data_IF_282220122612
#
_entry.id   IF_282220122612
#
_cell.length_a   1.000
_cell.length_b   1.000
_cell.length_c   1.000
_cell.angle_alpha   90.00
_cell.angle_beta   90.00
_cell.angle_gamma   90.00
#
_symmetry.space_group_name_H-M   'P 1'
#
loop_
_entity.id
_entity.type
_entity.pdbx_description
1 polymer ?
#
# COMPACT_ATOMS: atom_id res chain seq x y z
N UNK A 1 22.30 11.80 12.73
CA UNK A 1 21.07 11.77 11.88
C UNK A 1 20.60 12.25 11.28
N UNK A 2 20.84 13.80 11.42
CA UNK A 2 20.18 15.41 10.44
C UNK A 2 20.60 14.69 8.87
N UNK A 3 21.59 14.56 8.21
CA UNK A 3 21.83 14.19 6.78
C UNK A 3 20.95 12.97 5.85
N UNK A 4 20.10 12.68 6.69
CA UNK A 4 19.10 11.63 5.84
C UNK A 4 18.10 12.12 5.60
N UNK A 5 17.45 12.75 6.38
CA UNK A 5 16.20 13.13 5.59
C UNK A 5 15.70 14.39 4.76
N UNK A 6 17.11 15.00 4.78
CA UNK A 6 17.14 15.97 3.97
C UNK A 6 17.19 15.88 2.24
N UNK A 7 17.90 14.92 1.60
CA UNK A 7 17.43 14.20 0.81
C UNK A 7 15.84 13.48 0.82
N UNK A 8 15.51 12.75 1.39
CA UNK A 8 14.10 12.30 1.62
C UNK A 8 12.86 13.37 1.46
N UNK A 9 13.44 14.58 2.07
CA UNK A 9 12.43 15.77 2.04
C UNK A 9 12.16 16.36 0.37
N UNK A 10 12.91 16.32 -0.60
CA UNK A 10 13.55 16.77 -1.68
C UNK A 10 12.75 15.76 -2.96
N UNK A 11 12.54 14.42 -2.26
CA UNK A 11 12.42 12.96 -3.26
C UNK A 11 10.76 13.27 -2.61
N UNK A 12 10.12 13.55 -1.54
CA UNK A 12 8.77 13.44 -1.29
C UNK A 12 8.36 14.76 -2.54
N UNK A 13 8.96 16.16 -2.08
CA UNK A 13 8.41 16.98 -2.38
C UNK A 13 7.84 16.82 -4.05
N UNK A 14 9.20 16.42 -4.98
CA UNK A 14 9.64 16.47 -6.62
C UNK A 14 8.20 15.01 -6.69
N UNK A 15 7.69 14.16 -5.84
CA UNK A 15 7.39 12.95 -5.89
C UNK A 15 5.89 13.48 -6.25
N UNK A 16 5.61 14.31 -5.34
CA UNK A 16 3.96 14.94 -5.12
C UNK A 16 4.11 15.78 -6.14
N UNK A 17 4.68 16.27 -6.53
CA UNK A 17 4.44 17.76 -7.44
C UNK A 17 4.86 16.86 -9.18
N UNK A 18 5.41 15.51 -9.45
CA UNK A 18 5.06 15.04 -10.55
C UNK A 18 3.85 14.20 -10.42
N UNK A 19 3.35 13.39 -9.11
CA UNK A 19 2.60 12.80 -9.25
C UNK A 19 1.03 13.55 -9.48
N UNK A 20 0.75 14.55 -8.72
CA UNK A 20 -0.37 15.43 -9.03
C UNK A 20 -0.58 16.23 -9.62
N UNK A 21 0.94 16.22 -11.13
CA UNK A 21 0.84 16.90 -12.08
C UNK A 21 1.05 18.29 -12.28
N UNK A 22 1.45 18.71 -11.27
CA UNK A 22 2.13 20.42 -10.96
C UNK A 22 2.96 20.37 -11.64
N UNK A 23 4.27 19.26 -11.87
CA UNK A 23 5.85 19.00 -12.78
C UNK A 23 5.01 17.98 -14.03
N UNK A 24 4.33 18.45 -15.13
CA UNK A 24 4.74 17.83 -16.18
C UNK A 24 5.49 17.39 -16.94
N UNK A 25 4.90 15.79 -17.76
CA UNK A 25 6.09 15.58 -18.65
C UNK A 25 6.97 16.34 -19.46
N UNK A 26 7.87 16.67 -19.90
CA UNK A 26 9.10 16.99 -20.65
C UNK A 26 9.43 18.11 -20.15
N UNK A 27 8.54 18.71 -18.96
CA UNK A 27 8.81 20.58 -18.31
C UNK A 27 10.62 19.87 -17.40
N UNK A 28 11.52 21.22 -18.19
CA UNK A 28 12.73 21.32 -17.58
C UNK A 28 12.49 22.38 -16.11
N UNK A 29 13.40 21.30 -15.22
CA UNK A 29 13.56 21.86 -14.00
C UNK A 29 14.37 22.64 -13.94
N UNK A 30 14.12 23.84 -12.97
CA UNK A 30 15.35 24.79 -12.80
C UNK A 30 16.95 24.25 -11.90
N UNK A 31 17.86 24.72 -12.20
CA UNK A 31 18.76 24.28 -11.84
C UNK A 31 19.33 23.86 -10.66
N UNK A 32 19.88 22.75 -10.69
CA UNK A 32 19.98 22.30 -9.14
C UNK A 32 20.43 23.46 -7.82
N UNK A 33 21.28 24.26 -8.41
CA UNK A 33 21.71 25.36 -7.32
C UNK A 33 20.25 25.97 -6.84
N UNK A 34 19.18 26.30 -7.77
CA UNK A 34 18.10 27.14 -7.98
C UNK A 34 16.44 25.98 -7.11
N UNK A 35 16.89 24.53 -7.09
CA UNK A 35 15.83 24.16 -6.43
C UNK A 35 16.92 23.91 -4.94
N UNK A 36 18.17 23.95 -4.78
CA UNK A 36 18.87 23.93 -3.52
C UNK A 36 18.17 24.70 -2.91
N UNK A 37 18.63 26.44 -3.43
CA UNK A 37 18.12 27.55 -2.78
C UNK A 37 16.74 27.74 -2.04
N UNK A 38 15.80 26.90 -3.25
CA UNK A 38 14.32 27.32 -3.33
C UNK A 38 13.72 26.46 -1.73
N UNK A 39 14.54 25.38 -1.98
CA UNK A 39 14.04 23.93 -0.59
C UNK A 39 14.77 24.30 0.16
N UNK A 40 15.83 25.03 0.57
CA UNK A 40 17.01 24.87 1.79
C UNK A 40 17.59 24.07 2.07
N UNK A 41 17.69 23.31 0.97
CA UNK A 41 18.85 22.22 0.97
C UNK A 41 20.20 22.45 0.77
N UNK A 42 21.33 21.68 1.13
CA UNK A 42 22.59 21.45 0.65
C UNK A 42 22.44 20.87 -0.82
N UNK A 43 23.56 21.29 -1.36
CA UNK A 43 23.39 21.03 -3.10
C UNK A 43 24.14 19.12 -3.20
N UNK A 44 24.57 18.85 -2.13
CA UNK A 44 25.19 17.02 -2.14
C UNK A 44 23.90 16.28 -1.79
N UNK A 45 22.61 16.67 -0.94
CA UNK A 45 21.85 15.81 -0.52
C UNK A 45 20.59 16.25 -2.07
N UNK A 46 20.59 17.29 -2.47
CA UNK A 46 19.70 17.68 -3.56
C UNK A 46 20.17 16.44 -4.72
N UNK A 47 21.72 16.43 -4.59
CA UNK A 47 21.63 15.51 -5.68
C UNK A 47 21.66 14.39 -5.48
N UNK A 48 21.63 13.35 -4.65
CA UNK A 48 21.18 11.98 -3.93
C UNK A 48 19.96 12.11 -4.51
N UNK A 49 18.76 13.13 -3.97
CA UNK A 49 17.50 12.93 -4.01
C UNK A 49 17.00 12.80 -5.28
N UNK A 50 17.78 13.58 -6.80
CA UNK A 50 16.81 13.94 -8.25
C UNK A 50 18.03 12.34 -8.33
N UNK A 51 19.31 11.68 -8.05
CA UNK A 51 19.52 10.82 -8.70
C UNK A 51 18.59 9.42 -8.38
N UNK A 52 18.23 9.70 -7.05
CA UNK A 52 16.99 8.31 -6.47
C UNK A 52 15.97 8.79 -7.68
N UNK A 53 15.17 9.62 -7.95
CA UNK A 53 14.30 10.21 -8.95
C UNK A 53 14.62 9.62 -10.06
N UNK A 54 15.43 9.70 -10.58
CA UNK A 54 16.42 9.39 -11.93
C UNK A 54 16.22 7.92 -12.01
N UNK A 55 16.72 6.80 -11.04
CA UNK A 55 16.85 5.72 -11.06
C UNK A 55 15.27 4.99 -11.14
N UNK A 56 14.42 5.52 -10.70
CA UNK A 56 12.84 5.24 -11.13
C UNK A 56 12.05 5.52 -12.22
N UNK A 57 13.28 6.69 -13.14
CA UNK A 57 12.66 6.93 -14.17
C UNK A 57 11.48 7.83 -14.47
N UNK A 58 11.46 8.87 -13.24
CA UNK A 58 11.07 9.86 -13.15
C UNK A 58 11.29 11.31 -13.54
N UNK A 59 12.68 11.03 -13.39
CA UNK A 59 13.22 12.74 -14.11
C UNK A 59 14.20 11.57 -15.19
N UNK A 60 15.26 12.66 -16.17
CA UNK A 60 16.20 12.23 -17.01
C UNK A 60 17.01 13.60 -16.55
N UNK A 61 17.97 13.21 -16.69
CA UNK A 61 19.09 14.19 -15.97
C UNK A 61 20.35 14.25 -17.31
N UNK A 62 20.51 15.17 -18.21
CA UNK A 62 20.92 15.40 -19.07
C UNK A 62 22.16 16.15 -18.42
N UNK A 63 23.40 15.51 -18.77
CA UNK A 63 24.80 16.46 -17.99
C UNK A 63 24.68 17.33 -18.99
N UNK A 64 25.31 18.78 -18.13
CA UNK A 64 25.11 20.07 -18.80
C UNK A 64 24.21 21.06 -19.65
N UNK A 65 22.98 20.24 -19.99
CA UNK A 65 22.20 20.78 -20.34
C UNK A 65 21.04 20.82 -19.41
N UNK A 66 20.01 20.03 -18.48
CA UNK A 66 19.15 20.16 -17.39
C UNK A 66 18.96 19.21 -16.70
N UNK A 67 17.82 19.47 -16.32
CA UNK A 67 16.79 17.77 -15.74
C UNK A 67 15.40 17.79 -16.11
N UNK A 68 14.83 17.01 -16.57
CA UNK A 68 13.37 16.74 -17.52
C UNK A 68 13.23 15.63 -16.55
N UNK A 69 11.33 16.18 -16.78
CA UNK A 69 10.72 15.32 -15.92
C UNK A 69 9.85 14.26 -16.84
N UNK A 70 9.82 12.77 -16.57
CA UNK A 70 9.49 11.59 -17.36
C UNK A 70 7.65 11.90 -17.13
N UNK A 71 7.43 11.46 -17.96
CA UNK A 71 5.86 10.82 -17.63
C UNK A 71 6.34 9.38 -16.94
N UNK A 72 5.26 9.39 -15.40
CA UNK A 72 5.56 8.23 -14.68
C UNK A 72 4.83 7.36 -15.09
N UNK A 73 3.42 7.51 -15.64
CA UNK A 73 2.62 6.35 -16.44
C UNK A 73 3.52 5.61 -17.36
N UNK A 74 4.11 5.98 -17.90
CA UNK A 74 4.82 5.51 -19.21
C UNK A 74 6.38 4.80 -18.57
N UNK A 75 6.82 4.97 -17.90
CA UNK A 75 8.43 5.05 -17.41
C UNK A 75 8.69 4.41 -16.23
N UNK A 76 8.18 4.52 -15.10
CA UNK A 76 8.08 4.60 -13.51
C UNK A 76 7.69 3.23 -13.14
N UNK A 77 8.52 2.54 -12.26
CA UNK A 77 8.03 1.11 -11.21
C UNK A 77 7.12 1.24 -10.72
N UNK A 78 6.34 0.26 -9.73
CA UNK A 78 5.56 0.56 -8.46
C UNK A 78 6.36 0.78 -7.31
N UNK A 79 8.21 0.57 -7.65
CA UNK A 79 9.06 0.99 -6.57
C UNK A 79 8.43 2.91 -6.05
N UNK A 80 8.16 3.60 -7.59
CA UNK A 80 7.79 5.15 -7.41
C UNK A 80 6.63 5.11 -6.39
N UNK A 81 5.15 4.36 -6.27
CA UNK A 81 4.81 4.38 -5.76
C UNK A 81 4.29 4.06 -4.20
N UNK A 82 5.85 2.66 -4.62
CA UNK A 82 6.39 2.36 -2.48
C UNK A 82 6.86 3.59 -2.02
N UNK A 83 7.51 4.37 -2.97
CA UNK A 83 7.94 5.05 -2.12
C UNK A 83 7.13 6.35 -1.77
N UNK A 84 6.03 7.10 -2.28
CA UNK A 84 5.15 7.79 -2.10
C UNK A 84 4.19 7.48 -1.40
N UNK A 85 4.18 6.33 -0.74
CA UNK A 85 2.74 5.76 -0.02
C UNK A 85 3.84 5.46 1.24
N UNK A 86 5.60 5.07 1.36
CA UNK A 86 6.14 4.98 2.70
C UNK A 86 6.44 6.67 3.27
N UNK A 87 6.16 7.41 2.59
CA UNK A 87 6.76 9.08 3.42
C UNK A 87 5.06 9.54 4.09
N UNK A 88 5.27 9.31 5.35
CA UNK A 88 4.55 9.48 6.24
C UNK A 88 4.96 11.32 6.36
N UNK A 89 3.75 11.99 5.90
CA UNK A 89 4.17 13.35 6.32
C UNK A 89 3.18 13.73 7.73
N UNK A 90 4.04 13.89 8.15
CA UNK A 90 3.66 14.48 9.85
C UNK A 90 3.09 15.55 9.92
N UNK A 91 2.81 16.82 9.15
CA UNK A 91 2.49 17.69 9.04
C UNK A 91 1.28 18.04 8.02
N UNK A 92 0.68 16.87 7.07
CA UNK A 92 -0.01 17.18 6.18
C UNK A 92 -1.43 15.96 6.34
N UNK A 93 -2.69 16.49 6.68
CA UNK A 93 -3.71 15.56 7.11
C UNK A 93 -4.29 15.16 6.25
N UNK A 94 -3.36 15.46 4.74
CA UNK A 94 -4.53 14.89 3.41
C UNK A 94 -2.83 14.04 2.87
N UNK A 95 -3.88 12.86 2.35
CA UNK A 95 -3.12 12.10 1.65
C UNK A 95 -2.64 12.56 0.44
N UNK A 96 -1.31 12.59 -0.19
CA UNK A 96 -0.85 13.05 -1.07
C UNK A 96 -1.54 12.48 -2.68
N UNK A 97 -1.88 10.89 -2.54
CA UNK A 97 -3.31 10.56 -3.21
C UNK A 97 -4.60 10.64 -3.17
N UNK A 98 -5.31 10.78 -3.90
CA UNK A 98 -7.06 11.16 -3.55
C UNK A 98 -7.54 9.63 -4.07
N UNK A 99 -8.86 9.59 -3.70
CA UNK A 99 -9.72 8.83 -2.97
C UNK A 99 -9.53 7.86 -4.46
N UNK A 100 -9.35 8.33 -5.63
CA UNK A 100 -9.70 7.25 -7.00
C UNK A 100 -8.45 6.45 -7.06
N UNK A 101 -7.45 6.96 -6.33
CA UNK A 101 -5.97 6.22 -7.23
C UNK A 101 -5.98 4.95 -5.81
N UNK A 102 -6.66 5.66 -4.45
CA UNK A 102 -6.65 4.19 -3.17
C UNK A 102 -7.69 3.15 -4.09
N UNK A 103 -8.73 3.90 -4.55
CA UNK A 103 -9.51 2.44 -4.96
C UNK A 103 -9.04 1.87 -6.11
N UNK A 104 -8.01 2.50 -6.71
CA UNK A 104 -6.96 1.29 -8.18
C UNK A 104 -6.43 0.36 -7.23
N UNK A 105 -5.87 1.11 -5.95
CA UNK A 105 -5.22 0.06 -5.42
C UNK A 105 -5.68 -1.33 -4.98
N UNK A 106 -6.91 -1.05 -4.19
CA UNK A 106 -7.76 -1.80 -3.41
C UNK A 106 -8.40 -2.94 -4.64
N UNK A 107 -8.87 -2.28 -5.86
CA UNK A 107 -8.92 -3.01 -7.09
C UNK A 107 -7.76 -3.91 -7.27
N UNK A 108 -7.32 -3.58 -7.61
CA UNK A 108 -5.35 -3.93 -7.92
C UNK A 108 -5.17 -5.53 -6.99
N UNK A 109 -5.43 -4.88 -5.37
CA UNK A 109 -5.33 -6.12 -4.72
C UNK A 109 -6.25 -7.37 -4.02
N UNK A 110 -7.42 -7.06 -4.63
CA UNK A 110 -8.60 -7.33 -5.05
C UNK A 110 -8.60 -8.73 -6.16
N UNK A 111 -7.78 -8.18 -6.99
CA UNK A 111 -8.25 -9.02 -8.09
C UNK A 111 -6.48 -9.94 -8.14
N UNK A 112 -5.49 -9.19 -7.54
CA UNK A 112 -4.32 -9.93 -7.20
C UNK A 112 -4.53 -11.25 -6.19
N UNK A 113 -4.46 -10.56 -4.82
CA UNK A 113 -4.35 -11.82 -3.49
C UNK A 113 -5.20 -12.84 -3.48
N UNK A 114 -6.75 -13.29 -4.10
CA UNK A 114 -6.93 -14.36 -4.31
C UNK A 114 -6.60 -15.34 -4.25
N UNK A 115 -5.52 -15.12 -6.18
CA UNK A 115 -5.21 -15.97 -6.90
C UNK A 115 -3.73 -16.50 -5.94
N UNK A 116 -2.94 -15.77 -5.32
CA UNK A 116 -2.26 -15.75 -4.24
C UNK A 116 -2.61 -16.44 -3.14
N UNK A 117 -3.79 -15.93 -2.42
CA UNK A 117 -4.37 -17.26 -1.82
C UNK A 117 -4.76 -18.68 -2.12
N UNK A 118 -4.96 -18.67 -3.27
CA UNK A 118 -5.46 -20.12 -3.99
C UNK A 118 -4.23 -21.12 -4.59
N UNK A 119 -3.02 -20.10 -4.51
CA UNK A 119 -1.88 -20.84 -4.85
C UNK A 119 -1.62 -21.65 -3.27
N UNK A 120 -1.61 -20.62 -2.28
CA UNK A 120 -1.33 -20.92 -1.01
C UNK A 120 -1.71 -22.06 0.05
N UNK A 121 -2.87 -22.04 -0.79
CA UNK A 121 -3.76 -23.23 0.25
C UNK A 121 -3.66 -24.12 -0.58
N UNK A 122 -3.00 -24.85 -1.89
CA UNK A 122 -2.69 -25.85 -2.05
C UNK A 122 -0.99 -26.02 -1.51
N UNK A 123 -0.51 -25.27 -0.70
CA UNK A 123 0.75 -25.30 -0.04
C UNK A 123 1.04 -25.23 1.61
N UNK A 124 -0.40 -24.74 2.09
CA UNK A 124 -0.46 -24.84 3.31
C UNK A 124 0.30 -26.15 4.38
N UNK A 125 1.34 -26.13 4.61
CA UNK A 125 1.61 -27.11 5.82
C UNK A 125 0.83 -26.92 7.32
N UNK A 126 0.68 -28.16 7.87
CA UNK A 126 0.04 -27.86 9.18
C UNK A 126 0.48 -27.16 10.14
N UNK A 127 1.91 -26.93 10.04
CA UNK A 127 2.55 -25.43 11.01
C UNK A 127 1.83 -24.36 10.44
N UNK A 128 1.92 -24.27 9.18
CA UNK A 128 0.94 -22.69 8.65
C UNK A 128 -0.26 -22.50 9.08
N UNK A 129 -1.26 -23.47 8.73
CA UNK A 129 -2.54 -23.47 9.21
C UNK A 129 -2.80 -22.92 10.60
N UNK A 130 -1.81 -23.61 11.68
CA UNK A 130 -1.95 -23.27 12.90
C UNK A 130 -1.05 -22.21 13.28
N UNK A 131 -0.44 -21.43 12.56
CA UNK A 131 0.08 -20.02 12.69
C UNK A 131 -0.94 -19.02 12.15
N UNK A 132 -1.24 -19.53 10.84
CA UNK A 132 -2.62 -18.43 10.45
C UNK A 132 -3.79 -18.51 11.49
N UNK A 133 -4.55 -19.79 11.98
CA UNK A 133 -5.31 -19.38 12.54
C UNK A 133 -4.86 -18.59 14.14
N UNK A 134 -3.45 -18.70 14.51
CA UNK A 134 -3.23 -17.72 15.53
C UNK A 134 -3.42 -16.36 15.26
N UNK A 135 -2.72 -15.61 14.36
CA UNK A 135 -3.01 -14.96 13.47
C UNK A 135 -4.67 -14.32 13.85
N UNK A 136 -5.34 -14.79 13.27
CA UNK A 136 -6.81 -14.53 13.37
C UNK A 136 -7.14 -14.93 14.60
N UNK A 137 -6.79 -15.46 15.81
CA UNK A 137 -7.40 -15.46 16.68
C UNK A 137 -6.88 -14.23 17.57
N UNK A 138 -5.81 -13.86 17.43
CA UNK A 138 -5.14 -12.66 17.79
C UNK A 138 -5.92 -11.19 17.49
N UNK A 139 -6.08 -11.19 16.50
CA UNK A 139 -6.92 -10.50 15.47
C UNK A 139 -8.13 -10.19 16.17
N UNK A 140 -9.17 -10.84 16.64
CA UNK A 140 -10.33 -11.42 17.40
C UNK A 140 -10.15 -10.57 18.69
N UNK A 141 -9.13 -11.04 19.31
CA UNK A 141 -9.01 -10.72 21.12
C UNK A 141 -8.18 -9.13 20.72
N UNK A 142 -8.23 -8.90 19.75
CA UNK A 142 -7.20 -7.25 19.75
C UNK A 142 -8.13 -5.89 18.48
N UNK A 143 -9.31 -6.50 18.84
CA UNK A 143 -9.98 -5.19 18.33
C UNK A 143 -10.21 -4.12 18.35
N UNK A 144 -9.89 -3.77 19.73
CA UNK A 144 -10.21 -2.38 20.46
C UNK A 144 -8.59 -1.53 20.12
N UNK A 145 -7.84 -2.43 19.81
CA UNK A 145 -6.42 -1.52 19.44
C UNK A 145 -6.16 -1.45 17.77
N UNK A 146 -6.56 -0.80 17.45
CA UNK A 146 -6.74 -0.26 15.66
C UNK A 146 -5.52 -0.88 15.22
N UNK A 147 -4.28 0.01 15.39
CA UNK A 147 -3.17 -0.12 15.04
C UNK A 147 -2.15 -2.09 14.83
N UNK A 148 -2.67 -2.57 15.79
CA UNK A 148 -2.48 -3.62 16.72
C UNK A 148 -3.03 -4.54 15.31
N UNK A 149 -4.19 -4.34 14.91
CA UNK A 149 -5.17 -4.91 13.86
C UNK A 149 -4.81 -4.70 12.63
N UNK A 150 -4.72 -3.69 12.03
CA UNK A 150 -3.29 -3.13 11.15
C UNK A 150 -2.52 -3.88 10.54
N UNK A 151 -1.61 -4.54 11.92
CA UNK A 151 -0.16 -5.47 12.22
C UNK A 151 -0.26 -6.54 11.87
N UNK A 152 -1.58 -6.88 11.94
CA UNK A 152 -2.02 -8.80 12.18
C UNK A 152 -2.55 -8.78 10.75
N UNK A 153 -3.30 -7.62 10.63
CA UNK A 153 -3.40 -8.46 8.88
C UNK A 153 -2.07 -8.11 8.05
N UNK A 154 -1.32 -7.11 7.72
CA UNK A 154 -0.44 -7.43 7.09
C UNK A 154 0.06 -8.46 7.40
N UNK A 155 0.44 -9.11 8.65
CA UNK A 155 1.19 -10.48 8.94
C UNK A 155 0.51 -11.80 8.12
N UNK A 156 -0.83 -11.71 8.19
CA UNK A 156 -1.68 -12.32 7.81
C UNK A 156 -1.57 -12.46 5.80
N UNK A 157 -1.52 -11.44 5.37
CA UNK A 157 -1.23 -11.48 4.10
C UNK A 157 0.27 -11.83 3.51
N UNK A 158 1.34 -11.78 4.61
CA UNK A 158 2.66 -11.79 4.46
C UNK A 158 3.34 -13.89 4.80
N UNK A 159 1.94 -14.26 5.54
CA UNK A 159 1.91 -15.69 5.21
C UNK A 159 1.59 -16.14 4.87
N UNK A 160 0.66 -15.70 3.88
CA UNK A 160 0.17 -16.30 2.56
C UNK A 160 0.53 -16.26 1.25
N UNK A 161 1.37 -14.90 1.38
CA UNK A 161 2.80 -14.86 0.22
C UNK A 161 3.46 -15.50 0.17
N UNK A 162 4.84 -15.90 1.74
CA UNK A 162 5.24 -16.73 1.91
C UNK A 162 4.89 -17.96 1.68
N UNK A 163 3.36 -18.41 1.80
CA UNK A 163 3.62 -20.08 1.79
C UNK A 163 3.10 -20.19 0.31
N UNK A 164 2.61 -19.79 -0.40
CA UNK A 164 2.42 -19.20 -2.28
C UNK A 164 3.59 -19.42 -2.68
N UNK A 165 5.17 -19.22 -2.13
CA UNK A 165 6.23 -19.80 -2.57
C UNK A 165 6.50 -19.37 -3.88
N UNK A 166 6.34 -18.24 -4.45
CA UNK A 166 6.63 -17.25 -5.60
C UNK A 166 7.22 -16.51 -5.42
N UNK A 167 8.53 -16.10 -6.34
CA UNK A 167 9.63 -15.25 -6.43
C UNK A 167 8.84 -14.13 -6.23
N UNK A 168 8.08 -13.74 -7.45
CA UNK A 168 7.75 -12.62 -8.19
C UNK A 168 5.94 -11.97 -7.29
N UNK A 169 4.88 -13.35 -6.82
CA UNK A 169 4.59 -12.32 -5.97
C UNK A 169 4.59 -11.65 -4.44
N UNK A 170 6.26 -12.47 -4.00
CA UNK A 170 7.04 -12.00 -3.26
C UNK A 170 7.12 -10.56 -3.00
N UNK A 171 8.38 -10.35 -4.30
CA UNK A 171 8.90 -9.13 -4.94
C UNK A 171 7.74 -8.24 -5.02
N UNK A 172 6.44 -8.25 -5.64
CA UNK A 172 4.76 -7.77 -5.33
C UNK A 172 4.76 -7.46 -4.24
N UNK A 173 4.41 -8.51 -3.39
CA UNK A 173 3.83 -8.08 -2.18
C UNK A 173 4.92 -7.23 -0.88
N UNK A 174 5.72 -7.41 -1.29
CA UNK A 174 6.96 -6.55 -0.75
C UNK A 174 6.79 -4.94 -1.38
N UNK A 175 7.06 -5.05 -2.25
CA UNK A 175 6.84 -3.53 -2.86
C UNK A 175 5.62 -3.01 -2.90
N UNK A 176 4.82 -3.44 -2.74
CA UNK A 176 2.86 -2.71 -2.41
C UNK A 176 3.09 -2.54 -0.86
N UNK A 177 3.80 -3.16 0.01
CA UNK A 177 3.11 -3.11 1.26
C UNK A 177 3.11 -1.79 2.02
N UNK A 178 3.66 -0.80 1.55
CA UNK A 178 3.08 0.44 2.29
C UNK A 178 1.54 0.84 1.13
N UNK A 179 1.50 0.44 0.24
CA UNK A 179 0.17 0.41 -0.57
C UNK A 179 -1.07 0.45 0.16
N UNK A 180 -0.51 -1.83 0.68
CA UNK A 180 -1.54 -2.45 1.01
C UNK A 180 -1.89 -2.28 2.75
N UNK A 181 -1.02 -1.73 3.48
CA UNK A 181 -0.84 -1.39 4.53
C UNK A 181 -1.99 -0.08 4.45
N UNK A 182 -1.97 1.12 3.31
CA UNK A 182 -2.91 1.98 3.63
C UNK A 182 -4.44 1.50 3.43
N UNK A 183 -4.78 0.47 2.78
CA UNK A 183 -5.97 0.35 2.56
C UNK A 183 -6.58 -0.54 3.39
N UNK A 184 -6.21 -1.08 4.47
CA UNK A 184 -6.05 -1.80 5.52
C UNK A 184 -6.31 -0.49 6.53
N UNK A 185 -5.82 0.28 6.28
CA UNK A 185 -5.75 1.50 7.79
C UNK A 185 -6.71 1.88 7.49
N UNK A 186 -7.29 2.43 6.35
CA UNK A 186 -8.87 3.04 5.65
C UNK A 186 -9.84 2.18 6.20
N UNK A 187 -9.57 1.43 5.89
CA UNK A 187 -10.50 0.04 6.72
C UNK A 187 -10.74 -0.45 8.17
N UNK A 188 -9.85 -0.21 8.89
CA UNK A 188 -9.63 -1.01 10.16
C UNK A 188 -10.15 0.75 10.94
N UNK A 189 -10.07 2.03 9.94
CA UNK A 189 -10.66 3.26 10.87
C UNK A 189 -12.09 4.01 10.12
N UNK A 190 -12.54 3.17 9.15
CA UNK A 190 -13.64 3.73 9.09
C UNK A 190 -14.71 2.79 9.28
N UNK A 191 -14.64 2.09 9.92
CA UNK A 191 -15.38 1.39 10.35
C UNK A 191 -15.80 0.83 11.91
N UNK A 192 -17.15 0.44 12.72
CA UNK A 192 -17.10 0.38 13.91
C UNK A 192 -16.51 -0.98 14.18
N UNK A 193 -16.79 -1.34 15.69
CA UNK A 193 -15.94 -2.61 15.89
C UNK A 193 -16.77 -3.67 15.61
N UNK A 194 -18.15 -3.84 15.80
CA UNK A 194 -18.68 -4.66 15.43
C UNK A 194 -19.28 -5.58 13.84
N UNK A 195 -18.72 -4.27 12.86
CA UNK A 195 -18.00 -4.85 11.64
C UNK A 195 -16.85 -4.99 11.21
N UNK A 196 -16.00 -4.75 12.03
CA UNK A 196 -14.48 -5.16 11.99
C UNK A 196 -14.66 -6.46 12.99
N UNK A 197 -15.53 -6.99 13.42
CA UNK A 197 -15.16 -8.51 14.14
C UNK A 197 -15.87 -9.23 13.92
N UNK A 198 -17.01 -8.83 12.45
CA UNK A 198 -17.72 -9.90 11.61
C UNK A 198 -16.67 -10.39 10.92
N UNK A 199 -16.05 -9.48 9.74
CA UNK A 199 -14.90 -9.36 8.68
C UNK A 199 -13.93 -10.46 9.44
N UNK A 200 -12.93 -10.18 10.65
CA UNK A 200 -12.45 -10.98 11.55
C UNK A 200 -12.79 -12.55 11.63
N UNK A 201 -13.99 -12.90 12.27
CA UNK A 201 -15.06 -13.61 12.53
C UNK A 201 -14.58 -14.96 11.06
N UNK A 202 -15.12 -14.28 9.72
CA UNK A 202 -15.47 -14.66 8.41
C UNK A 202 -14.10 -15.50 8.34
N UNK A 203 -12.45 -14.68 8.32
CA UNK A 203 -11.55 -15.47 7.96
C UNK A 203 -11.60 -16.43 8.85
N UNK A 204 -11.49 -17.03 10.11
CA UNK A 204 -11.65 -17.53 10.93
C UNK A 204 -12.39 -18.99 10.77
N UNK A 205 -13.61 -18.14 10.19
CA UNK A 205 -14.98 -19.55 9.48
C UNK A 205 -14.08 -20.02 8.20
N UNK A 206 -13.41 -19.24 7.36
CA UNK A 206 -13.19 -19.79 6.09
C UNK A 206 -12.13 -20.77 6.24
N UNK A 207 -10.91 -20.49 7.38
CA UNK A 207 -10.01 -21.38 7.34
C UNK A 207 -10.86 -22.67 8.01
N UNK A 208 -11.23 -22.69 8.67
CA UNK A 208 -12.39 -24.12 9.71
C UNK A 208 -12.68 -24.62 8.26
N UNK A 209 -13.65 -23.80 7.55
CA UNK A 209 -13.89 -24.62 6.32
C UNK A 209 -12.91 -25.28 5.28
N UNK A 210 -11.68 -24.95 5.16
CA UNK A 210 -10.43 -25.02 4.08
C UNK A 210 -10.11 -26.36 5.08
N UNK A 211 -10.13 -26.22 6.69
CA UNK A 211 -9.34 -27.63 6.86
C UNK A 211 -10.11 -28.55 7.18
N UNK A 212 -11.45 -28.57 7.47
CA UNK A 212 -12.48 -29.44 7.24
C UNK A 212 -13.01 -30.32 5.88
N UNK A 213 -12.49 -29.77 5.41
CA UNK A 213 -12.99 -30.21 3.69
C UNK A 213 -14.58 -30.69 3.40
N UNK A 214 -15.13 -30.26 3.86
CA UNK A 214 -16.71 -30.40 4.24
C UNK A 214 -17.55 -29.27 3.08
N UNK A 215 -16.70 -27.97 2.54
CA UNK A 215 -17.24 -27.43 1.41
C UNK A 215 -16.29 -26.47 0.50
N UNK A 216 -15.26 -26.67 0.61
CA UNK A 216 -14.53 -25.52 0.21
C UNK A 216 -13.04 -26.12 -0.09
N UNK A 217 -13.01 -26.32 -1.81
CA UNK A 217 -11.65 -26.53 -1.84
C UNK A 217 -10.51 -25.28 -2.08
N UNK A 218 -9.34 -25.29 -2.61
CA UNK A 218 -8.69 -24.18 -2.71
C UNK A 218 -9.11 -22.92 -3.63
N UNK A 219 -9.60 -23.30 -4.66
CA UNK A 219 -10.60 -22.43 -5.39
C UNK A 219 -12.09 -21.85 -4.35
N UNK A 220 -12.61 -22.61 -3.77
CA UNK A 220 -13.83 -21.87 -3.22
C UNK A 220 -13.01 -21.01 -2.12
N UNK A 221 -12.24 -21.64 -1.47
CA UNK A 221 -11.65 -20.48 -0.02
C UNK A 221 -11.29 -19.06 -0.58
N UNK A 222 -10.14 -18.90 -2.35
CA UNK A 222 -10.06 -17.88 -2.65
C UNK A 222 -11.72 -17.10 -3.24
N UNK A 223 -11.89 -17.66 -3.54
CA UNK A 223 -13.38 -16.63 -3.95
C UNK A 223 -14.37 -16.01 -2.51
N UNK A 224 -14.68 -16.91 -1.95
CA UNK A 224 -14.93 -16.70 -0.95
C UNK A 224 -14.23 -15.26 -0.15
N UNK A 225 -13.05 -15.30 -0.08
CA UNK A 225 -12.07 -14.44 0.39
C UNK A 225 -11.75 -13.21 -0.84
N UNK A 226 -12.41 -13.24 -2.12
CA UNK A 226 -12.49 -12.46 -3.26
C UNK A 226 -13.71 -11.62 -2.60
N UNK A 227 -14.88 -12.29 -2.26
CA UNK A 227 -16.21 -11.49 -1.73
C UNK A 227 -15.77 -10.71 -0.72
N UNK A 228 -15.25 -11.32 0.23
CA UNK A 228 -14.74 -10.60 1.46
C UNK A 228 -13.84 -9.37 1.20
N UNK A 229 -12.97 -9.19 0.40
CA UNK A 229 -12.46 -8.14 -0.33
C UNK A 229 -13.09 -7.12 -0.55
N UNK A 230 -14.09 -7.51 -1.59
CA UNK A 230 -15.40 -6.75 -2.47
C UNK A 230 -15.78 -5.98 -1.37
N UNK A 231 -16.63 -7.09 -0.27
CA UNK A 231 -17.42 -5.95 0.63
C UNK A 231 -16.40 -5.24 1.87
N UNK A 232 -14.85 -5.18 1.86
CA UNK A 232 -14.20 -4.22 2.68
C UNK A 232 -14.20 -3.20 1.71
N UNK A 233 -14.15 -3.24 0.36
CA UNK A 233 -14.01 -2.11 -0.44
C UNK A 233 -15.17 -1.22 -0.30
N UNK A 234 -16.32 -2.02 -0.40
CA UNK A 234 -17.85 -1.13 -0.19
C UNK A 234 -17.44 -0.44 1.21
N UNK A 235 -17.90 -1.13 2.58
CA UNK A 235 -17.62 -0.23 3.46
C UNK A 235 -17.43 0.31 3.44
N UNK A 236 -15.85 0.79 2.86
CA UNK A 236 -14.85 1.75 3.09
C UNK A 236 -15.38 2.80 2.60
N UNK A 237 -16.10 2.94 1.25
CA UNK A 237 -16.90 4.23 0.29
C UNK A 237 -17.85 4.39 0.61
N UNK A 238 -18.62 3.69 1.38
CA UNK A 238 -19.73 3.63 1.63
C UNK A 238 -19.70 4.85 3.04
N UNK A 239 -18.81 4.41 4.01
CA UNK A 239 -18.26 5.27 5.27
C UNK A 239 -17.57 7.10 5.01
N UNK A 240 -16.82 6.42 3.86
CA UNK A 240 -16.18 8.03 3.09
C UNK A 240 -17.26 8.82 2.90
N UNK A 241 -18.01 8.13 1.85
CA UNK A 241 -19.10 9.07 1.39
C UNK A 241 -20.04 9.64 2.48
N UNK A 242 -20.52 9.21 3.72
CA UNK A 242 -20.72 9.70 4.81
C UNK A 242 -20.43 10.57 5.38
N UNK A 243 -18.73 10.37 5.74
CA UNK A 243 -17.98 11.67 6.36
C UNK A 243 -18.31 12.93 5.54
N UNK A 244 -17.96 12.54 3.88
CA UNK A 244 -18.02 13.94 2.91
C UNK A 244 -19.65 14.58 3.16
N UNK A 245 -20.58 13.89 3.47
CA UNK A 245 -22.45 14.38 3.80
C UNK A 245 -22.27 15.05 5.39
N UNK A 246 -21.33 14.88 6.02
CA UNK A 246 -21.69 15.36 7.36
C UNK A 246 -20.50 17.14 7.42
N UNK A 247 -21.33 17.93 7.48
CA UNK A 247 -20.58 19.50 7.62
C UNK A 247 -19.41 19.61 8.37
N UNK A 248 -18.54 19.48 8.68
CA UNK A 248 -17.47 19.85 10.30
C UNK A 248 -18.10 20.65 10.62
N UNK A 249 -18.25 20.77 12.01
CA UNK A 249 -18.60 21.97 12.57
C UNK A 249 -17.89 23.02 12.57
#
# INVERSE_FOLDING_TARGET
MANQQVPEKVVRILMRDIFNNKLKPGTKLPSAKEISRQMKVDLSSLRIGLKQLESMNVLDIKQGDGIYVKDYVQHAGIDFLSLLFSQKDENEQKMIVDDYFVDEIWEFWTAVFPEILKMAANRFSPRDVKAIAGLFNEELASLDDREKVIELQEKQQDLVVRVANNTIFLLLANSTRPMRRKIIELFVNSIDRKTLETFAKTKVRLLKEYTSGTSTNALGASEKYREMLFLTRQAVKTALAQQAKTPSP
#
